data_IF_463142497399
#
_entry.id   IF_463142497399
#
_cell.length_a   1.000
_cell.length_b   1.000
_cell.length_c   1.000
_cell.angle_alpha   90.00
_cell.angle_beta   90.00
_cell.angle_gamma   90.00
#
_symmetry.space_group_name_H-M   'P 1'
#
loop_
_entity.id
_entity.type
_entity.pdbx_description
1 polymer ?
#
# COMPACT_ATOMS: atom_id res chain seq x y z
N UNK A 1 -20.24 43.15 38.63
CA UNK A 1 -21.04 42.92 38.24
C UNK A 1 -20.89 42.41 36.37
N UNK A 2 -21.61 41.21 36.58
CA UNK A 2 -22.95 41.21 35.40
C UNK A 2 -22.88 40.97 34.25
N UNK A 3 -22.72 39.83 33.28
CA UNK A 3 -23.35 38.61 33.23
C UNK A 3 -22.94 38.14 32.15
N UNK A 4 -22.90 36.26 32.05
CA UNK A 4 -23.30 35.32 30.99
C UNK A 4 -23.10 35.85 29.33
N UNK A 5 -23.22 34.99 28.45
CA UNK A 5 -23.31 33.45 28.74
C UNK A 5 -22.71 33.08 27.52
N UNK A 6 -22.97 31.96 27.69
CA UNK A 6 -23.29 30.39 26.47
C UNK A 6 -24.27 30.05 25.68
N UNK A 7 -24.33 30.40 24.53
CA UNK A 7 -24.98 29.37 23.45
C UNK A 7 -24.86 28.50 22.72
N UNK A 8 -24.70 27.24 22.20
CA UNK A 8 -24.88 26.50 21.41
C UNK A 8 -26.04 26.23 20.34
N UNK A 9 -26.66 26.36 19.09
CA UNK A 9 -27.53 26.10 18.55
C UNK A 9 -27.40 25.04 17.23
N UNK A 10 -27.84 23.65 17.69
CA UNK A 10 -27.65 22.72 16.71
C UNK A 10 -29.38 23.17 15.37
N UNK A 11 -29.47 23.53 14.53
CA UNK A 11 -30.47 22.91 13.45
C UNK A 11 -30.24 22.85 12.28
N UNK A 12 -30.84 21.46 12.23
CA UNK A 12 -31.02 20.93 10.91
C UNK A 12 -31.75 21.33 9.91
N UNK A 13 -31.68 21.62 8.27
CA UNK A 13 -32.45 22.37 7.15
C UNK A 13 -31.82 21.40 6.06
N UNK A 14 -32.97 20.67 6.00
CA UNK A 14 -32.72 20.42 4.24
C UNK A 14 -32.29 21.51 3.24
N UNK A 15 -31.23 21.20 2.04
CA UNK A 15 -30.97 22.09 1.12
C UNK A 15 -32.39 21.72 -0.01
N UNK A 16 -32.91 22.48 -0.60
CA UNK A 16 -33.66 22.45 -1.46
C UNK A 16 -32.69 23.41 -2.12
N UNK A 17 -33.02 23.21 -4.16
CA UNK A 17 -32.33 23.49 -5.08
C UNK A 17 -33.34 24.49 -5.70
N UNK A 18 -33.22 25.24 -5.52
CA UNK A 18 -34.09 26.52 -6.60
C UNK A 18 -33.36 27.11 -7.31
N UNK A 19 -32.81 26.58 -8.83
CA UNK A 19 -32.80 27.57 -10.03
C UNK A 19 -33.25 28.77 -10.19
N UNK A 20 -32.51 29.88 -9.86
CA UNK A 20 -33.09 31.39 -10.13
C UNK A 20 -32.50 31.40 -11.89
N UNK A 21 -33.31 31.44 -12.54
CA UNK A 21 -33.42 32.32 -13.97
C UNK A 21 -33.78 33.99 -14.15
N UNK A 22 -32.32 34.41 -14.12
CA UNK A 22 -32.56 36.20 -14.15
C UNK A 22 -33.13 36.25 -15.68
N UNK A 23 -33.98 36.84 -16.59
CA UNK A 23 -33.91 37.68 -17.68
C UNK A 23 -32.95 39.03 -17.75
N UNK A 24 -32.98 39.65 -18.86
CA UNK A 24 -31.74 40.65 -18.70
C UNK A 24 -32.46 41.57 -19.73
N UNK A 25 -32.83 42.92 -19.27
CA UNK A 25 -33.42 43.92 -19.75
C UNK A 25 -32.70 44.31 -21.08
N UNK A 26 -33.38 45.12 -22.05
CA UNK A 26 -32.49 45.56 -23.11
C UNK A 26 -32.43 47.57 -23.47
N UNK A 27 -31.28 47.64 -24.00
CA UNK A 27 -31.07 48.83 -24.36
C UNK A 27 -30.49 48.78 -25.74
N UNK A 28 -31.18 49.73 -26.71
CA UNK A 28 -31.10 49.76 -28.11
C UNK A 28 -29.97 50.66 -28.56
N UNK A 29 -29.30 50.45 -29.52
CA UNK A 29 -28.68 50.95 -31.07
C UNK A 29 -28.51 50.59 -32.00
N UNK A 30 -29.23 50.44 -33.22
CA UNK A 30 -28.93 50.09 -34.94
C UNK A 30 -27.20 50.61 -35.32
N UNK A 31 -26.75 50.42 -36.53
CA UNK A 31 -27.04 49.71 -37.54
C UNK A 31 -25.80 48.86 -38.17
N UNK A 32 -26.03 48.33 -39.66
CA UNK A 32 -26.23 46.69 -39.65
C UNK A 32 -25.29 45.89 -40.54
N UNK A 33 -25.19 44.86 -41.09
CA UNK A 33 -24.65 44.37 -42.14
C UNK A 33 -23.85 43.03 -41.61
N UNK A 34 -24.20 41.97 -41.74
CA UNK A 34 -23.73 40.65 -42.28
C UNK A 34 -24.37 39.11 -42.33
N UNK A 35 -25.52 38.90 -43.05
CA UNK A 35 -25.68 37.41 -42.29
C UNK A 35 -24.78 36.49 -42.34
N UNK A 36 -24.35 35.61 -41.89
CA UNK A 36 -23.87 34.35 -42.25
C UNK A 36 -24.37 32.88 -41.09
N UNK A 37 -25.43 32.56 -41.62
CA UNK A 37 -26.21 31.34 -40.88
C UNK A 37 -25.22 29.97 -40.73
N UNK A 38 -24.89 29.19 -39.60
CA UNK A 38 -24.25 28.06 -40.11
C UNK A 38 -25.05 27.23 -38.59
N UNK A 39 -26.32 26.37 -38.52
CA UNK A 39 -26.82 25.80 -37.88
C UNK A 39 -26.53 24.53 -37.98
N UNK A 40 -25.89 24.10 -37.02
CA UNK A 40 -25.18 22.69 -37.05
C UNK A 40 -25.22 21.76 -35.54
N UNK A 41 -26.77 22.26 -35.16
CA UNK A 41 -26.76 20.81 -33.64
C UNK A 41 -27.03 19.19 -34.38
N UNK A 42 -25.55 18.94 -34.13
CA UNK A 42 -25.21 17.31 -34.08
C UNK A 42 -25.96 16.74 -32.91
N UNK A 43 -27.33 16.61 -32.98
CA UNK A 43 -27.89 15.51 -32.26
C UNK A 43 -27.60 13.82 -32.53
N UNK A 44 -26.59 13.51 -31.67
CA UNK A 44 -26.06 12.15 -31.47
C UNK A 44 -27.76 11.28 -30.51
N UNK A 45 -28.38 10.45 -31.22
CA UNK A 45 -29.33 9.64 -30.60
C UNK A 45 -28.65 8.81 -30.86
N UNK A 46 -28.62 8.27 -29.62
CA UNK A 46 -28.18 6.69 -28.76
C UNK A 46 -29.32 5.91 -29.32
N UNK A 47 -29.41 5.30 -30.07
CA UNK A 47 -30.44 3.96 -30.25
C UNK A 47 -29.85 2.89 -29.17
N UNK A 48 -30.35 2.56 -28.27
CA UNK A 48 -30.54 1.26 -27.51
C UNK A 48 -31.06 0.24 -27.55
N UNK A 49 -30.10 -0.29 -29.21
CA UNK A 49 -30.24 -2.09 -28.93
C UNK A 49 -29.76 -2.99 -28.77
N UNK A 50 -29.20 -3.23 -27.28
CA UNK A 50 -29.18 -5.03 -27.09
C UNK A 50 -29.47 -5.34 -26.11
N UNK A 51 -31.10 -5.26 -26.01
CA UNK A 51 -31.64 -6.28 -24.86
C UNK A 51 -30.57 -7.79 -25.07
N UNK A 52 -29.99 -8.17 -24.43
CA UNK A 52 -29.44 -9.28 -24.86
C UNK A 52 -28.07 -9.59 -24.02
N UNK A 53 -27.91 -9.33 -23.17
CA UNK A 53 -26.80 -8.90 -22.57
C UNK A 53 -26.70 -9.12 -20.69
N UNK A 54 -28.10 -9.22 -20.54
CA UNK A 54 -28.49 -8.78 -18.62
C UNK A 54 -29.36 -9.70 -18.45
N UNK A 55 -29.70 -10.75 -19.08
CA UNK A 55 -29.99 -12.28 -18.91
C UNK A 55 -29.74 -13.63 -18.01
N UNK A 56 -28.65 -13.75 -18.11
CA UNK A 56 -27.59 -14.29 -18.14
C UNK A 56 -26.72 -14.69 -16.39
N UNK A 57 -26.99 -13.38 -15.65
CA UNK A 57 -26.41 -13.06 -14.49
C UNK A 57 -27.44 -12.85 -13.32
N UNK A 58 -28.31 -13.50 -13.53
CA UNK A 58 -29.44 -13.43 -12.21
C UNK A 58 -29.40 -15.44 -11.82
N UNK A 59 -29.11 -16.17 -12.22
CA UNK A 59 -28.97 -17.49 -11.85
C UNK A 59 -28.05 -18.20 -11.13
N UNK A 60 -26.74 -17.31 -10.70
CA UNK A 60 -25.89 -18.06 -9.87
C UNK A 60 -25.91 -17.67 -8.38
N UNK A 61 -26.88 -17.30 -8.30
CA UNK A 61 -26.97 -16.88 -7.14
C UNK A 61 -28.25 -17.75 -5.91
N UNK A 62 -27.62 -18.49 -5.45
CA UNK A 62 -28.47 -19.73 -5.14
C UNK A 62 -27.68 -20.59 -4.46
N UNK A 63 -26.74 -21.22 -3.75
CA UNK A 63 -25.53 -21.77 -3.48
C UNK A 63 -26.44 -21.71 -1.73
N UNK A 64 -26.56 -22.36 -1.14
CA UNK A 64 -26.59 -22.51 0.50
C UNK A 64 -25.77 -22.21 1.03
N UNK A 65 -26.12 -21.05 1.67
CA UNK A 65 -25.20 -20.23 3.22
C UNK A 65 -26.56 -20.81 4.44
N UNK A 66 -26.04 -21.96 5.29
CA UNK A 66 -26.63 -22.56 5.89
C UNK A 66 -25.09 -21.24 7.26
N UNK A 67 -25.44 -20.83 7.92
CA UNK A 67 -24.97 -19.80 9.08
C UNK A 67 -24.01 -20.88 9.58
N UNK A 68 -22.94 -21.06 9.67
CA UNK A 68 -21.95 -21.76 10.52
C UNK A 68 -21.73 -21.06 11.50
N UNK A 69 -22.81 -21.16 12.78
CA UNK A 69 -22.16 -20.25 13.81
C UNK A 69 -21.08 -20.44 14.01
N UNK A 70 -20.18 -19.74 14.51
CA UNK A 70 -18.89 -19.45 14.33
C UNK A 70 -18.58 -19.13 16.40
N UNK A 71 -18.24 -20.46 16.91
CA UNK A 71 -18.31 -20.49 18.51
C UNK A 71 -16.67 -20.17 18.67
N UNK A 72 -16.75 -18.84 19.17
CA UNK A 72 -15.24 -18.52 19.96
C UNK A 72 -14.52 -19.83 20.74
N UNK A 73 -13.61 -20.28 20.83
CA UNK A 73 -12.97 -20.70 21.72
C UNK A 73 -12.63 -20.43 23.27
N UNK A 74 -13.43 -20.58 24.14
CA UNK A 74 -13.08 -20.16 25.39
C UNK A 74 -11.51 -20.30 26.06
N UNK A 75 -11.41 -19.15 26.42
CA UNK A 75 -9.96 -18.58 26.42
C UNK A 75 -10.13 -18.68 27.94
N UNK A 76 -9.62 -19.71 28.71
CA UNK A 76 -8.97 -19.89 30.41
C UNK A 76 -8.04 -19.59 30.45
N UNK A 77 -8.53 -18.12 31.51
CA UNK A 77 -7.36 -17.26 32.01
C UNK A 77 -6.50 -17.94 33.24
N UNK A 78 -5.42 -19.01 32.55
CA UNK A 78 -4.30 -19.43 33.36
C UNK A 78 -3.44 -17.76 34.00
N UNK A 79 -4.01 -17.71 35.32
CA UNK A 79 -2.85 -16.72 35.92
C UNK A 79 -1.53 -17.28 36.10
N UNK A 80 -0.69 -16.99 35.13
CA UNK A 80 0.52 -17.05 35.44
C UNK A 80 1.45 -16.38 36.02
N UNK A 81 1.88 -16.53 37.34
CA UNK A 81 2.56 -16.09 38.52
C UNK A 81 3.81 -15.78 37.92
N UNK A 82 4.28 -14.24 37.84
CA UNK A 82 5.76 -13.88 37.56
C UNK A 82 6.79 -14.22 38.46
N UNK A 83 7.94 -15.40 37.57
CA UNK A 83 9.18 -15.10 38.40
C UNK A 83 10.17 -14.31 37.20
N UNK A 84 10.83 -13.91 37.47
CA UNK A 84 11.50 -12.98 36.51
C UNK A 84 12.54 -13.30 36.13
N UNK A 85 12.42 -12.92 34.36
CA UNK A 85 12.93 -13.66 33.51
C UNK A 85 13.80 -12.14 32.82
N UNK A 86 14.80 -12.50 32.73
CA UNK A 86 15.87 -11.39 31.75
C UNK A 86 15.40 -11.58 30.51
N UNK A 87 14.88 -10.47 29.98
CA UNK A 87 14.23 -10.00 28.63
C UNK A 87 15.36 -9.82 28.00
N UNK A 88 15.70 -11.37 27.43
CA UNK A 88 16.57 -10.66 26.26
C UNK A 88 15.94 -10.41 25.38
N UNK A 89 16.47 -9.14 24.71
CA UNK A 89 15.39 -8.53 23.84
C UNK A 89 16.27 -9.33 22.72
N UNK A 90 15.36 -9.67 22.07
CA UNK A 90 15.34 -10.20 20.68
C UNK A 90 15.81 -9.44 19.49
N UNK A 91 16.92 -9.09 19.13
CA UNK A 91 16.60 -8.21 17.63
C UNK A 91 16.53 -8.87 16.30
N UNK A 92 15.63 -8.64 15.56
CA UNK A 92 15.62 -8.93 14.52
C UNK A 92 16.30 -8.92 13.08
N UNK A 93 17.12 -9.65 12.62
CA UNK A 93 18.63 -9.62 11.56
C UNK A 93 18.03 -9.91 10.17
N UNK A 94 17.22 -11.16 10.46
CA UNK A 94 16.44 -11.60 8.87
C UNK A 94 15.61 -12.21 9.16
N UNK A 95 14.75 -12.64 7.85
CA UNK A 95 13.43 -13.01 7.72
C UNK A 95 13.69 -13.82 6.37
N UNK A 96 12.69 -15.14 6.56
CA UNK A 96 12.43 -15.90 5.14
C UNK A 96 11.16 -15.51 4.76
N UNK A 97 10.75 -15.26 3.48
CA UNK A 97 9.36 -14.98 2.84
C UNK A 97 9.25 -15.90 1.93
N UNK A 98 8.33 -17.17 1.99
CA UNK A 98 7.42 -18.63 0.77
C UNK A 98 6.64 -17.68 0.07
N UNK A 99 6.81 -17.57 -1.06
CA UNK A 99 5.57 -16.92 -1.98
C UNK A 99 5.63 -17.75 -3.30
N UNK A 100 4.75 -17.72 -3.95
CA UNK A 100 4.58 -17.92 -5.59
C UNK A 100 4.16 -17.16 -6.18
N UNK A 101 4.76 -17.40 -7.44
CA UNK A 101 5.01 -16.34 -8.60
C UNK A 101 2.92 -16.33 -9.00
N UNK A 102 2.66 -15.19 -8.95
CA UNK A 102 1.41 -14.93 -9.75
C UNK A 102 1.12 -14.61 -11.91
N UNK A 103 0.34 -14.86 -11.96
CA UNK A 103 0.34 -14.65 -13.75
C UNK A 103 0.66 -13.27 -13.76
N UNK A 104 0.23 -12.35 -13.41
CA UNK A 104 0.60 -10.54 -13.56
C UNK A 104 1.71 -10.11 -13.24
N UNK A 105 2.75 -11.23 -12.47
CA UNK A 105 3.83 -10.56 -12.51
C UNK A 105 4.75 -11.23 -13.87
N UNK A 106 4.38 -11.83 -14.59
CA UNK A 106 4.95 -12.35 -15.65
C UNK A 106 4.66 -11.20 -16.46
N UNK A 107 5.91 -11.40 -17.94
CA UNK A 107 6.00 -10.63 -18.98
C UNK A 107 5.48 -11.57 -20.29
N UNK A 108 5.79 -10.93 -21.42
CA UNK A 108 5.88 -11.40 -22.81
C UNK A 108 6.87 -12.65 -22.98
N UNK A 109 8.43 -12.71 -22.36
CA UNK A 109 8.88 -13.67 -22.23
C UNK A 109 8.52 -14.99 -21.62
N UNK A 110 7.58 -15.05 -21.00
CA UNK A 110 7.17 -16.34 -20.21
C UNK A 110 7.90 -16.30 -19.29
N UNK A 111 8.57 -15.17 -18.41
CA UNK A 111 9.12 -14.92 -17.25
C UNK A 111 8.65 -13.71 -16.17
N UNK A 112 9.14 -14.22 -15.24
CA UNK A 112 8.90 -12.77 -14.02
C UNK A 112 9.70 -11.98 -14.18
N UNK A 113 8.81 -10.53 -14.70
CA UNK A 113 9.51 -9.16 -15.07
C UNK A 113 10.44 -8.80 -14.23
N UNK A 114 11.34 -8.80 -14.37
CA UNK A 114 12.69 -8.18 -13.55
C UNK A 114 12.46 -7.44 -12.70
N UNK A 115 11.09 -6.42 -12.38
CA UNK A 115 10.94 -5.28 -11.37
C UNK A 115 10.63 -5.90 -10.82
N UNK A 116 9.81 -7.22 -10.35
CA UNK A 116 8.80 -7.71 -9.29
C UNK A 116 9.75 -8.20 -8.78
N UNK A 117 10.79 -8.77 -8.71
CA UNK A 117 12.11 -8.80 -7.88
C UNK A 117 12.19 -8.10 -6.53
N UNK A 118 12.07 -6.87 -7.10
CA UNK A 118 11.90 -5.55 -6.03
C UNK A 118 11.10 -5.70 -4.72
N UNK A 119 9.63 -5.43 -5.58
CA UNK A 119 8.33 -5.88 -4.71
C UNK A 119 8.67 -7.48 -4.07
N UNK A 120 9.02 -8.08 -4.15
CA UNK A 120 9.40 -9.60 -3.66
C UNK A 120 10.62 -9.40 -2.49
N UNK A 121 11.45 -8.27 -2.43
CA UNK A 121 12.69 -7.84 -1.65
C UNK A 121 11.72 -7.06 -0.30
N UNK A 122 10.37 -6.22 -1.15
CA UNK A 122 9.75 -5.07 -0.35
C UNK A 122 8.59 -6.08 0.85
N UNK A 123 7.82 -6.56 0.14
CA UNK A 123 7.52 -7.91 1.14
C UNK A 123 8.00 -8.13 2.10
N UNK A 124 9.36 -8.88 1.71
CA UNK A 124 9.87 -9.65 2.60
C UNK A 124 11.00 -8.74 3.98
N UNK A 125 10.79 -7.70 3.48
CA UNK A 125 11.74 -5.93 4.38
C UNK A 125 10.22 -6.02 5.50
N UNK A 126 9.13 -5.87 4.88
CA UNK A 126 7.92 -5.61 5.90
C UNK A 126 7.17 -6.66 6.69
N UNK A 127 7.89 -7.71 6.41
CA UNK A 127 7.41 -8.96 6.99
C UNK A 127 8.36 -9.32 8.23
N UNK A 128 10.10 -9.33 8.04
CA UNK A 128 10.98 -8.48 9.07
C UNK A 128 10.42 -7.58 9.88
N UNK A 129 9.99 -6.45 8.99
CA UNK A 129 9.63 -5.35 10.11
C UNK A 129 8.60 -5.52 11.40
N UNK A 130 7.24 -6.25 10.33
CA UNK A 130 6.11 -6.51 11.63
C UNK A 130 6.63 -7.98 12.65
N UNK A 131 7.55 -8.79 12.04
CA UNK A 131 8.08 -9.64 12.83
C UNK A 131 9.22 -9.02 14.40
N UNK A 132 9.77 -7.75 13.73
CA UNK A 132 10.18 -6.72 14.98
C UNK A 132 9.27 -6.46 15.73
N UNK A 133 8.16 -6.22 15.55
CA UNK A 133 6.74 -5.50 16.14
C UNK A 133 6.55 -3.87 15.80
N UNK A 134 7.14 -4.03 14.35
CA UNK A 134 7.45 -2.70 13.68
C UNK A 134 6.29 -2.55 12.55
N UNK A 135 5.85 -1.41 12.13
CA UNK A 135 5.40 -1.15 10.54
C UNK A 135 5.99 -0.01 10.22
N UNK A 136 7.06 -0.14 9.38
CA UNK A 136 8.25 0.58 8.20
C UNK A 136 6.74 1.84 8.06
N UNK A 137 5.51 1.94 7.81
CA UNK A 137 4.96 3.29 7.13
C UNK A 137 3.64 3.03 8.21
N UNK A 138 3.58 3.31 9.55
CA UNK A 138 2.66 3.46 10.58
C UNK A 138 1.87 4.72 10.19
N UNK A 139 0.62 4.59 10.47
CA UNK A 139 -0.27 5.92 10.46
C UNK A 139 0.28 7.08 11.12
N UNK A 140 0.77 8.33 10.46
CA UNK A 140 0.63 9.65 11.20
C UNK A 140 2.64 9.24 11.48
N UNK A 141 3.21 8.59 11.28
CA UNK A 141 4.84 8.38 10.83
C UNK A 141 5.70 9.51 10.93
N UNK A 142 6.40 10.21 11.70
CA UNK A 142 7.05 11.51 11.85
C UNK A 142 8.24 11.20 11.00
N UNK A 143 8.34 10.00 11.16
CA UNK A 143 9.98 9.32 9.86
C UNK A 143 9.18 8.48 8.52
N UNK A 144 10.27 8.65 7.66
CA UNK A 144 9.76 7.23 6.71
C UNK A 144 11.17 6.59 5.86
N UNK A 145 10.69 5.96 4.99
CA UNK A 145 12.37 5.25 4.95
C UNK A 145 12.48 5.04 3.09
N UNK A 146 12.44 6.59 2.15
CA UNK A 146 12.49 5.97 1.11
C UNK A 146 13.88 4.69 0.56
N UNK A 147 13.85 4.63 -0.66
CA UNK A 147 14.33 3.61 -1.37
C UNK A 147 15.72 4.75 -1.97
N UNK A 148 17.02 4.77 -1.61
CA UNK A 148 17.89 5.20 -1.95
C UNK A 148 19.08 4.93 -3.11
N UNK A 149 19.11 3.17 -2.60
CA UNK A 149 19.46 2.43 -3.80
C UNK A 149 19.12 0.94 -3.86
N UNK A 150 19.07 0.12 -5.10
CA UNK A 150 19.00 -0.94 -5.13
C UNK A 150 19.48 -1.87 -6.42
N UNK A 151 19.97 -2.75 -6.56
CA UNK A 151 20.49 -3.92 -7.22
C UNK A 151 19.79 -5.15 -7.26
N UNK A 152 19.85 -5.66 -8.39
CA UNK A 152 19.71 -7.64 -8.45
C UNK A 152 20.34 -7.76 -9.67
N UNK A 153 20.94 -9.33 -9.36
CA UNK A 153 21.56 -10.07 -10.59
C UNK A 153 20.42 -11.29 -10.50
N UNK A 154 20.03 -11.35 -11.69
CA UNK A 154 19.03 -12.31 -12.36
C UNK A 154 19.58 -13.43 -12.78
N UNK A 155 20.40 -14.86 -12.42
CA UNK A 155 20.75 -15.70 -12.66
C UNK A 155 19.98 -16.97 -13.54
N UNK A 156 18.52 -17.15 -12.82
CA UNK A 156 17.73 -17.97 -13.48
C UNK A 156 16.62 -17.75 -13.30
N UNK A 157 15.33 -17.95 -14.26
CA UNK A 157 14.26 -17.62 -14.55
C UNK A 157 13.28 -17.83 -13.59
N UNK A 158 12.28 -17.10 -12.60
CA UNK A 158 10.76 -17.94 -12.04
C UNK A 158 10.00 -17.61 -13.19
N UNK A 159 8.88 -18.23 -13.48
CA UNK A 159 8.23 -18.51 -13.92
C UNK A 159 6.75 -18.96 -13.31
N UNK A 160 5.31 -18.45 -13.93
CA UNK A 160 3.95 -18.70 -13.30
C UNK A 160 3.95 -19.82 -12.70
N UNK A 161 3.18 -19.75 -11.33
CA UNK A 161 3.09 -20.76 -10.41
C UNK A 161 4.20 -21.71 -9.54
N UNK A 162 5.42 -20.89 -9.63
CA UNK A 162 6.68 -21.03 -8.98
C UNK A 162 6.58 -20.84 -7.99
N UNK A 163 6.78 -21.98 -6.67
CA UNK A 163 7.24 -21.53 -5.16
C UNK A 163 8.92 -21.32 -5.15
N UNK A 164 9.18 -20.20 -4.30
CA UNK A 164 10.23 -19.64 -4.09
C UNK A 164 10.40 -19.05 -2.71
N UNK A 165 11.50 -19.06 -2.43
CA UNK A 165 12.01 -18.10 -0.88
C UNK A 165 12.40 -16.82 -1.07
N UNK A 166 12.04 -15.57 -0.55
CA UNK A 166 13.04 -14.47 -0.67
C UNK A 166 13.76 -14.76 0.69
N UNK A 167 14.86 -14.85 0.57
CA UNK A 167 15.24 -14.50 2.18
C UNK A 167 16.60 -13.34 2.57
N UNK A 168 15.84 -12.73 3.33
CA UNK A 168 16.39 -10.83 3.67
C UNK A 168 17.06 -10.75 4.61
N UNK A 169 18.25 -10.04 4.37
CA UNK A 169 19.32 -10.09 5.92
C UNK A 169 19.38 -8.51 6.03
N UNK A 170 19.75 -7.91 7.47
CA UNK A 170 19.80 -6.57 7.64
C UNK A 170 21.65 -6.65 7.38
N UNK A 171 22.19 -6.46 6.45
CA UNK A 171 23.74 -6.38 6.09
C UNK A 171 24.64 -5.03 6.83
N UNK A 172 23.66 -4.30 7.11
CA UNK A 172 23.94 -2.87 8.08
C UNK A 172 22.94 -1.69 8.57
N UNK A 173 23.02 -1.55 9.48
CA UNK A 173 22.60 -0.25 10.16
C UNK A 173 23.66 1.04 10.53
N UNK A 174 23.37 2.21 9.79
CA UNK A 174 23.71 3.56 10.04
C UNK A 174 23.39 4.22 10.91
N UNK A 175 23.80 5.63 10.98
CA UNK A 175 22.98 6.30 11.61
C UNK A 175 21.27 6.77 10.99
N UNK A 176 21.81 7.14 9.82
CA UNK A 176 20.35 7.28 8.93
C UNK A 176 19.92 6.73 7.82
N UNK A 177 20.80 5.07 8.36
CA UNK A 177 20.36 3.66 6.40
C UNK A 177 19.96 2.57 6.88
N UNK A 178 19.65 2.22 6.33
CA UNK A 178 19.82 0.28 6.76
C UNK A 178 20.19 0.07 5.93
N UNK A 179 21.35 -1.07 5.60
CA UNK A 179 20.90 -1.61 4.04
C UNK A 179 20.86 -3.36 3.84
N UNK A 180 19.75 -3.88 2.91
CA UNK A 180 19.90 -5.02 2.95
C UNK A 180 20.38 -6.20 2.20
N UNK A 181 20.39 -6.97 2.42
CA UNK A 181 20.57 -8.14 0.88
C UNK A 181 19.36 -9.15 1.08
N UNK A 182 19.75 -9.78 0.36
CA UNK A 182 18.29 -10.35 -0.67
C UNK A 182 18.86 -11.97 -1.42
N UNK A 183 18.24 -12.69 -1.10
CA UNK A 183 18.58 -14.27 -1.94
C UNK A 183 17.39 -14.77 -2.08
N UNK A 184 16.88 -14.85 -3.80
CA UNK A 184 16.22 -15.51 -3.74
C UNK A 184 16.49 -17.01 -4.41
N UNK A 185 15.59 -17.60 -4.02
CA UNK A 185 15.82 -19.45 -4.16
C UNK A 185 14.56 -20.41 -4.65
N UNK A 186 15.09 -21.29 -5.53
CA UNK A 186 13.37 -22.28 -5.69
C UNK A 186 14.28 -23.47 -5.96
N UNK A 187 13.57 -24.19 -5.06
CA UNK A 187 13.96 -25.43 -5.29
C UNK A 187 15.85 -26.07 -4.65
N UNK A 188 16.37 -24.78 -3.88
CA UNK A 188 17.62 -25.28 -3.40
C UNK A 188 18.63 -24.06 -4.15
N UNK A 189 17.82 -23.91 -5.56
CA UNK A 189 18.63 -23.08 -7.16
C UNK A 189 18.66 -21.62 -6.48
N UNK A 190 19.53 -20.82 -6.72
CA UNK A 190 19.66 -19.86 -6.46
C UNK A 190 19.24 -19.06 -7.78
N UNK A 191 18.01 -18.35 -7.56
CA UNK A 191 17.36 -17.58 -9.31
C UNK A 191 18.06 -15.98 -8.84
N UNK A 192 18.40 -15.47 -7.92
CA UNK A 192 18.63 -14.13 -7.95
C UNK A 192 19.05 -13.82 -6.43
N UNK A 193 20.35 -12.49 -6.88
CA UNK A 193 20.72 -11.73 -5.71
C UNK A 193 20.35 -10.58 -5.87
N UNK A 194 20.19 -9.62 -4.38
CA UNK A 194 19.79 -8.26 -4.88
C UNK A 194 20.42 -7.49 -3.64
N UNK A 195 20.16 -5.77 -3.23
CA UNK A 195 20.48 -5.81 -1.96
C UNK A 195 19.24 -4.39 -2.43
N UNK A 196 19.21 -3.28 -1.08
CA UNK A 196 18.33 -2.40 -1.21
C UNK A 196 19.15 -1.26 0.20
N UNK A 197 18.77 -0.46 -0.21
CA UNK A 197 19.30 0.69 0.67
C UNK A 197 18.17 1.58 0.73
N UNK A 198 17.59 2.06 2.38
CA UNK A 198 16.54 2.45 3.02
C UNK A 198 16.87 3.36 3.78
N UNK A 199 16.82 4.71 3.51
CA UNK A 199 17.47 6.37 4.35
C UNK A 199 16.25 7.10 5.04
N UNK A 200 16.35 7.09 6.75
CA UNK A 200 15.12 7.70 7.11
C UNK A 200 15.03 9.07 7.04
N UNK A 201 14.45 9.55 6.72
CA UNK A 201 13.94 11.10 6.15
C UNK A 201 12.32 11.24 7.41
N UNK A 202 12.89 12.81 7.33
CA UNK A 202 11.64 12.94 8.32
C UNK A 202 10.89 13.74 7.46
N UNK A 203 9.09 12.81 7.73
CA UNK A 203 7.62 13.29 6.96
C UNK A 203 6.81 13.91 7.27
N UNK A 204 6.82 15.51 7.06
CA UNK A 204 5.98 16.56 7.39
C UNK A 204 5.41 17.04 6.13
N UNK A 205 3.86 17.21 6.24
CA UNK A 205 3.19 17.52 5.27
C UNK A 205 3.89 19.04 5.11
N UNK A 206 4.11 19.51 3.24
CA UNK A 206 4.42 20.19 2.59
C UNK A 206 5.90 20.71 2.84
N UNK A 207 6.44 20.16 3.43
CA UNK A 207 8.11 19.92 3.72
C UNK A 207 8.56 18.87 2.92
N UNK A 208 9.75 19.31 2.04
CA UNK A 208 10.37 18.69 1.80
C UNK A 208 11.50 17.34 2.86
N UNK A 209 11.73 15.98 2.28
CA UNK A 209 12.30 14.99 2.60
C UNK A 209 13.81 15.79 3.12
N UNK A 210 14.14 15.25 4.50
CA UNK A 210 15.14 15.76 5.33
C UNK A 210 15.65 14.45 5.77
N UNK A 211 16.74 14.26 5.33
CA UNK A 211 17.76 13.11 6.35
C UNK A 211 17.92 12.94 7.47
N UNK A 212 17.52 11.98 8.49
CA UNK A 212 17.51 12.31 9.96
C UNK A 212 17.87 11.10 11.14
N UNK A 213 18.38 11.08 11.95
CA UNK A 213 18.78 9.68 12.32
C UNK A 213 17.75 8.52 12.20
N UNK A 214 17.72 7.74 12.69
CA UNK A 214 17.05 5.98 12.71
C UNK A 214 16.67 6.78 14.40
N UNK A 215 15.15 6.67 14.71
CA UNK A 215 15.20 6.87 15.91
C UNK A 215 15.08 5.74 17.11
N UNK A 216 15.91 5.48 17.99
CA UNK A 216 16.22 4.52 19.02
C UNK A 216 15.35 3.44 18.99
N UNK A 217 14.03 4.12 19.12
CA UNK A 217 12.83 2.90 18.97
C UNK A 217 12.07 2.06 18.29
N UNK A 218 13.05 2.38 16.82
CA UNK A 218 13.09 1.23 15.55
C UNK A 218 14.71 1.18 15.22
N UNK A 219 15.93 1.61 15.93
CA UNK A 219 16.92 0.91 15.82
C UNK A 219 17.34 -0.24 16.57
N UNK A 220 16.70 -0.04 18.22
CA UNK A 220 17.41 -1.33 19.06
C UNK A 220 16.91 -2.29 18.78
N UNK A 221 15.56 -2.31 17.85
CA UNK A 221 14.48 -4.00 17.44
C UNK A 221 15.27 -4.59 16.10
N UNK A 222 15.99 -3.94 15.65
CA UNK A 222 16.72 -4.67 14.62
C UNK A 222 18.40 -5.01 14.90
N UNK A 223 19.24 -5.90 14.54
CA UNK A 223 20.70 -6.59 14.29
C UNK A 223 21.06 -6.51 12.90
N UNK A 224 22.06 -6.28 13.01
CA UNK A 224 23.13 -6.85 11.31
C UNK A 224 23.17 -8.46 11.59
N UNK A 225 23.03 -8.97 10.42
CA UNK A 225 22.76 -10.34 10.47
C UNK A 225 25.01 -10.79 10.42
N UNK A 226 24.59 -11.82 10.78
CA UNK A 226 26.65 -12.02 11.46
C UNK A 226 26.78 -13.35 9.43
N UNK A 227 27.05 -12.49 8.52
CA UNK A 227 27.43 -13.58 7.59
C UNK A 227 28.31 -14.79 7.93
N UNK A 228 28.40 -15.65 8.27
CA UNK A 228 29.41 -16.81 8.41
C UNK A 228 30.23 -16.95 7.24
N UNK A 229 31.19 -15.87 6.78
CA UNK A 229 31.88 -16.07 5.95
C UNK A 229 32.76 -17.78 5.66
N UNK A 230 31.77 -18.59 4.95
CA UNK A 230 32.54 -20.02 4.79
C UNK A 230 31.58 -20.46 3.30
N UNK A 231 31.68 -19.50 2.27
CA UNK A 231 31.07 -20.34 1.26
C UNK A 231 31.92 -19.56 0.13
#
# INVERSE_FOLDING_TARGET
MICSGLSISFESSFCHFTTKTSALETSSRLIPICTLNLSTHLLVTFSLTSSHYLKRFKNFLRVHLTPRRWQAPKQTATTFCASGRYNTVVTTSEYRLTRRVHFYETDKAGIVHFSCFYRYMEEAEHALWRTAGLSIAPPNASVGFPRVAADFQFLKPLRFEDEFEVHICIAEISEKRIRYTATVTKDGDRIATGSMTIACVTKRPGEPLRSTPIPTTIADHFSVTRTNSNE
#
